data_IF_962853871097
#
_entry.id   IF_962853871097
#
_cell.length_a   1.000
_cell.length_b   1.000
_cell.length_c   1.000
_cell.angle_alpha   90.00
_cell.angle_beta   90.00
_cell.angle_gamma   90.00
#
_symmetry.space_group_name_H-M   'P 1'
#
loop_
_entity.id
_entity.type
_entity.pdbx_description
1 polymer ?
#
# COMPACT_ATOMS: atom_id res chain seq x y z
N UNK A 1 -0.64 -30.90 28.41
CA UNK A 1 -0.37 -30.79 29.75
C UNK A 1 1.49 -30.65 29.63
N UNK A 2 2.39 -30.00 30.39
CA UNK A 2 3.56 -29.53 30.30
C UNK A 2 4.18 -28.44 29.39
N UNK A 3 5.20 -27.47 29.92
CA UNK A 3 5.28 -27.08 31.58
C UNK A 3 6.40 -26.02 31.04
N UNK A 4 5.71 -24.53 31.63
CA UNK A 4 6.65 -23.83 32.06
C UNK A 4 8.10 -23.93 31.96
N UNK A 5 8.65 -22.70 31.64
CA UNK A 5 10.19 -22.10 31.65
C UNK A 5 10.01 -20.45 31.70
N UNK A 6 10.37 -20.32 33.12
CA UNK A 6 10.52 -18.80 33.55
C UNK A 6 11.60 -18.53 33.55
N UNK A 7 12.44 -17.50 32.83
CA UNK A 7 13.28 -16.91 33.29
C UNK A 7 13.56 -15.33 33.33
N UNK A 8 13.62 -14.69 34.75
CA UNK A 8 13.76 -13.27 34.85
C UNK A 8 15.20 -12.78 34.94
N UNK A 9 15.16 -11.33 34.57
CA UNK A 9 16.15 -10.37 35.03
C UNK A 9 15.91 -9.45 34.69
N UNK A 10 15.01 -8.03 35.94
CA UNK A 10 15.30 -6.97 35.85
C UNK A 10 16.57 -6.25 36.28
N UNK A 11 16.78 -5.20 35.85
CA UNK A 11 17.55 -4.11 36.63
C UNK A 11 17.20 -2.61 36.43
N UNK A 12 17.13 -1.82 37.55
CA UNK A 12 16.42 -0.92 37.72
C UNK A 12 17.11 0.36 37.84
N UNK A 13 17.03 1.64 37.56
CA UNK A 13 17.67 2.63 37.07
C UNK A 13 17.89 3.07 38.95
N UNK A 14 19.22 3.30 39.35
CA UNK A 14 19.60 3.96 40.58
C UNK A 14 19.87 5.49 40.32
N UNK A 15 19.27 6.59 40.95
CA UNK A 15 19.94 8.48 40.53
C UNK A 15 21.11 8.47 41.69
N UNK A 16 21.68 9.31 41.14
CA UNK A 16 22.95 9.57 42.07
C UNK A 16 23.04 10.74 42.37
N UNK A 17 23.11 11.46 43.56
CA UNK A 17 22.26 13.14 44.29
C UNK A 17 23.68 13.24 45.61
N UNK A 18 24.59 13.95 46.09
CA UNK A 18 25.12 14.17 46.93
C UNK A 18 25.85 15.27 46.75
N UNK A 19 25.54 16.34 47.44
CA UNK A 19 26.06 17.54 47.83
C UNK A 19 27.32 18.10 48.59
N UNK A 20 28.28 19.29 48.49
CA UNK A 20 28.27 20.31 49.06
C UNK A 20 29.00 21.37 48.26
N UNK A 21 28.65 22.59 48.38
CA UNK A 21 28.55 23.56 49.63
C UNK A 21 30.25 24.46 49.73
N UNK A 22 30.65 25.35 49.89
CA UNK A 22 30.33 26.82 49.50
C UNK A 22 31.56 27.76 49.89
N UNK A 23 31.30 29.36 48.82
CA UNK A 23 31.74 30.30 50.04
C UNK A 23 31.72 31.39 48.67
N UNK A 24 31.43 32.73 48.98
CA UNK A 24 31.23 33.63 48.15
C UNK A 24 32.33 34.93 48.84
N UNK A 25 32.53 36.52 48.52
CA UNK A 25 31.42 37.47 48.44
C UNK A 25 31.97 38.48 47.20
N UNK A 26 30.20 39.43 47.19
CA UNK A 26 30.69 40.59 47.57
C UNK A 26 31.10 41.78 45.94
N UNK A 27 30.01 42.25 45.45
CA UNK A 27 30.52 43.67 45.54
C UNK A 27 30.37 44.15 43.82
N UNK A 28 29.08 45.28 43.60
CA UNK A 28 29.03 46.45 43.38
C UNK A 28 28.73 46.76 41.41
N UNK A 29 28.11 47.55 41.35
CA UNK A 29 28.04 48.76 40.58
C UNK A 29 27.84 48.23 39.34
N UNK A 30 26.63 49.16 38.57
CA UNK A 30 26.12 49.45 36.87
C UNK A 30 27.38 49.70 36.32
N UNK A 31 27.06 49.55 35.00
CA UNK A 31 27.39 50.13 33.88
C UNK A 31 26.70 49.75 32.50
N UNK A 32 26.41 50.74 31.63
CA UNK A 32 25.88 50.64 30.53
C UNK A 32 26.99 50.62 29.27
N UNK A 33 26.35 49.39 28.72
CA UNK A 33 28.05 48.87 27.86
C UNK A 33 26.81 48.19 26.34
N UNK A 34 26.75 48.71 25.54
CA UNK A 34 26.04 48.50 24.24
C UNK A 34 26.96 47.59 23.29
N UNK A 35 26.35 46.98 22.58
CA UNK A 35 26.57 45.79 21.36
C UNK A 35 26.88 44.21 21.28
N UNK A 36 27.01 43.49 20.48
CA UNK A 36 26.35 44.00 19.27
C UNK A 36 25.05 43.39 18.95
N UNK A 37 24.26 43.68 18.09
CA UNK A 37 22.89 42.90 17.27
C UNK A 37 23.63 41.43 17.03
N UNK A 38 22.77 40.79 17.75
CA UNK A 38 22.98 39.16 17.14
C UNK A 38 22.52 39.29 15.83
N UNK A 39 23.43 38.71 14.78
CA UNK A 39 22.93 38.28 13.33
C UNK A 39 21.28 37.65 13.18
N UNK A 40 20.05 38.03 12.96
CA UNK A 40 18.93 37.78 12.71
C UNK A 40 19.15 35.91 12.47
N UNK A 41 18.63 35.39 13.01
CA UNK A 41 18.51 33.69 12.76
C UNK A 41 17.63 34.15 11.77
N UNK A 42 18.36 33.84 10.00
CA UNK A 42 17.98 33.44 9.02
C UNK A 42 17.34 31.68 9.50
N UNK A 43 16.10 31.54 9.77
CA UNK A 43 15.90 30.39 9.88
C UNK A 43 16.70 29.59 8.73
N UNK A 44 17.18 28.36 9.02
CA UNK A 44 17.62 27.73 7.85
C UNK A 44 16.41 26.88 7.51
N UNK A 45 15.93 27.31 6.15
CA UNK A 45 15.32 26.70 5.23
C UNK A 45 16.04 25.82 4.42
N UNK A 46 15.20 24.45 4.76
CA UNK A 46 15.88 23.15 4.26
C UNK A 46 15.14 23.40 3.04
N UNK A 47 16.31 22.76 1.96
CA UNK A 47 16.12 22.42 0.64
C UNK A 47 15.52 21.27 0.16
N UNK A 48 14.90 21.09 -1.06
CA UNK A 48 14.34 19.69 -1.39
C UNK A 48 15.17 18.63 -1.30
N UNK A 49 15.88 18.93 -1.63
CA UNK A 49 17.75 17.74 -1.17
C UNK A 49 17.79 17.23 -0.14
N UNK A 50 17.80 18.51 0.84
CA UNK A 50 18.22 18.13 2.49
C UNK A 50 16.72 17.23 2.92
N UNK A 51 15.73 17.77 2.59
CA UNK A 51 14.00 17.69 2.84
C UNK A 51 13.87 16.18 2.46
N UNK A 52 14.30 15.89 1.27
CA UNK A 52 14.17 14.38 0.78
C UNK A 52 15.15 13.30 1.45
N UNK A 53 16.17 13.90 1.44
CA UNK A 53 17.65 12.79 2.37
C UNK A 53 17.05 12.40 3.84
N UNK A 54 16.23 13.17 4.79
CA UNK A 54 15.51 12.92 5.71
C UNK A 54 14.87 12.33 5.45
N UNK A 55 13.69 12.01 4.11
CA UNK A 55 12.33 10.91 4.45
C UNK A 55 12.84 9.76 3.63
N UNK A 56 14.25 9.48 3.31
CA UNK A 56 15.05 8.68 2.75
C UNK A 56 15.85 7.85 4.03
N UNK A 57 16.34 9.05 5.04
CA UNK A 57 16.71 8.56 6.24
C UNK A 57 15.46 7.76 7.16
N UNK A 58 14.54 8.21 7.02
CA UNK A 58 13.20 7.74 7.88
C UNK A 58 12.56 6.47 7.47
N UNK A 59 12.95 5.84 6.17
CA UNK A 59 12.49 4.94 5.61
C UNK A 59 13.28 3.99 5.40
N UNK A 60 14.72 4.25 5.49
CA UNK A 60 15.96 3.18 4.74
C UNK A 60 15.72 2.85 3.12
N UNK A 61 16.78 2.19 3.38
CA UNK A 61 16.99 2.17 1.46
C UNK A 61 16.11 0.50 1.14
N UNK A 62 15.47 -0.02 2.33
CA UNK A 62 14.48 -1.66 2.12
C UNK A 62 13.83 -1.41 3.31
N UNK A 63 12.31 -1.94 2.87
CA UNK A 63 11.28 -2.16 4.13
C UNK A 63 11.84 -3.66 4.20
N UNK A 64 11.77 -3.89 5.98
CA UNK A 64 12.22 -5.00 6.79
C UNK A 64 11.02 -6.14 6.17
N UNK A 65 9.81 -5.40 6.60
CA UNK A 65 8.93 -6.83 6.95
C UNK A 65 8.80 -7.34 4.53
N UNK A 66 9.16 -6.33 4.08
CA UNK A 66 8.90 -6.89 2.84
C UNK A 66 9.94 -7.40 1.56
N UNK A 67 11.34 -6.71 2.34
CA UNK A 67 12.28 -6.36 1.55
C UNK A 67 12.76 -5.58 0.22
N UNK A 68 11.41 -5.32 0.34
CA UNK A 68 11.61 -3.95 -1.11
C UNK A 68 12.56 -2.93 -0.97
N UNK A 69 12.71 -1.89 -2.30
CA UNK A 69 14.17 -1.26 -2.40
C UNK A 69 12.81 0.32 -1.96
N UNK A 70 12.60 0.80 -1.26
CA UNK A 70 12.25 2.14 -1.28
C UNK A 70 12.31 3.25 -2.59
N UNK A 71 11.50 3.61 -3.25
CA UNK A 71 11.77 4.75 -3.77
C UNK A 71 11.21 5.82 -3.32
N UNK A 72 11.87 6.93 -3.18
CA UNK A 72 11.11 8.03 -2.61
C UNK A 72 11.37 9.12 -3.69
N UNK A 73 10.55 10.05 -4.35
CA UNK A 73 10.43 11.32 -5.08
C UNK A 73 9.24 12.86 -4.90
N UNK A 74 10.15 13.65 -4.81
CA UNK A 74 9.07 14.59 -4.86
C UNK A 74 8.17 14.99 -6.04
N UNK A 75 6.95 15.13 -5.38
CA UNK A 75 5.52 15.41 -6.04
C UNK A 75 5.06 16.92 -6.03
N UNK A 76 5.02 17.83 -5.28
CA UNK A 76 5.00 18.98 -5.15
C UNK A 76 4.78 19.68 -3.85
N UNK A 77 4.92 21.38 -4.13
CA UNK A 77 4.84 22.03 -2.67
C UNK A 77 3.04 21.90 -1.74
N UNK A 78 3.32 21.25 -0.97
CA UNK A 78 1.47 21.95 -0.19
C UNK A 78 2.40 22.86 1.31
N UNK A 79 0.67 23.47 1.45
CA UNK A 79 0.85 24.68 2.63
C UNK A 79 -0.04 23.56 3.61
N UNK A 80 0.79 23.17 4.55
CA UNK A 80 -0.16 22.33 5.81
C UNK A 80 -0.59 23.03 7.40
N UNK A 81 -1.34 23.80 7.68
CA UNK A 81 -1.61 24.55 8.58
C UNK A 81 -0.67 25.91 9.13
N UNK A 82 -0.59 26.29 7.62
CA UNK A 82 0.40 28.09 7.89
C UNK A 82 1.99 27.58 7.05
N UNK A 83 2.69 25.84 7.25
CA UNK A 83 3.69 25.71 6.87
C UNK A 83 3.77 25.49 5.44
N UNK A 84 4.66 25.73 4.70
CA UNK A 84 4.78 25.73 3.38
C UNK A 84 5.89 24.28 3.63
N UNK A 85 5.42 23.15 2.43
CA UNK A 85 6.06 21.65 2.99
C UNK A 85 6.67 20.92 1.69
N UNK A 86 7.30 20.64 1.38
CA UNK A 86 7.33 19.42 0.47
C UNK A 86 7.24 18.08 0.17
N UNK A 87 6.09 17.82 -0.62
CA UNK A 87 5.64 16.84 -0.47
C UNK A 87 6.44 15.81 -1.48
N UNK A 88 6.82 14.24 -0.84
CA UNK A 88 7.17 12.96 -1.23
C UNK A 88 6.14 11.88 -1.41
N UNK A 89 6.41 11.48 -2.29
CA UNK A 89 5.60 10.21 -2.43
C UNK A 89 6.41 9.19 -2.45
N UNK A 90 6.05 8.08 -1.52
CA UNK A 90 6.84 6.84 -0.83
C UNK A 90 6.24 5.61 -1.93
N UNK A 91 7.18 4.88 -2.47
CA UNK A 91 6.53 3.43 -3.15
C UNK A 91 7.80 3.05 -2.99
N UNK A 92 7.60 1.50 -3.12
CA UNK A 92 8.12 0.18 -3.47
C UNK A 92 8.89 0.46 -5.06
N UNK A 93 9.99 -0.09 -4.89
CA UNK A 93 10.40 -0.42 -6.24
C UNK A 93 10.73 -2.15 -6.10
N UNK A 94 9.44 -2.45 -7.40
CA UNK A 94 9.43 -3.86 -7.36
C UNK A 94 9.58 -4.76 -8.73
N UNK A 95 11.09 -4.98 -8.37
CA UNK A 95 11.49 -6.10 -9.46
C UNK A 95 11.94 -4.72 -10.59
N UNK A 96 12.67 -3.68 -10.14
CA UNK A 96 13.65 -2.60 -10.74
C UNK A 96 12.90 -1.80 -11.98
N UNK A 97 11.63 -1.92 -11.98
CA UNK A 97 10.92 -1.64 -13.23
C UNK A 97 9.39 -0.76 -12.93
N UNK A 98 8.93 -1.51 -11.85
CA UNK A 98 7.76 -0.97 -11.47
C UNK A 98 7.24 -0.26 -9.74
N UNK A 99 6.77 0.79 -9.83
CA UNK A 99 6.36 1.59 -8.44
C UNK A 99 5.67 1.27 -7.92
N UNK A 100 5.03 0.48 -7.03
CA UNK A 100 3.98 0.04 -5.67
C UNK A 100 3.95 1.67 -4.90
N UNK A 101 2.46 2.16 -4.87
CA UNK A 101 2.15 3.60 -3.80
C UNK A 101 2.05 2.54 -2.59
N UNK A 102 3.00 3.93 -1.72
CA UNK A 102 2.50 3.38 -0.04
C UNK A 102 2.24 4.56 0.46
N UNK A 103 2.43 5.66 0.54
CA UNK A 103 1.99 7.36 0.83
C UNK A 103 2.59 8.00 0.50
N UNK A 104 2.19 9.56 0.94
CA UNK A 104 2.87 10.65 0.94
C UNK A 104 3.30 11.14 1.92
N UNK A 105 4.43 11.64 2.22
CA UNK A 105 5.45 12.21 3.49
C UNK A 105 5.46 13.79 2.99
N UNK A 106 5.36 14.45 4.06
CA UNK A 106 5.55 16.01 4.15
C UNK A 106 6.52 16.14 5.10
N UNK A 107 6.93 17.21 4.16
CA UNK A 107 8.43 17.69 5.17
C UNK A 107 8.42 19.43 5.33
N UNK A 108 8.70 19.94 6.39
CA UNK A 108 8.33 21.75 6.27
C UNK A 108 9.74 22.28 5.91
N UNK A 109 9.39 23.01 5.38
CA UNK A 109 10.64 24.33 5.45
C UNK A 109 11.49 24.43 5.98
N UNK A 110 11.46 24.74 7.85
CA UNK A 110 12.24 24.57 8.67
C UNK A 110 12.53 22.94 9.42
N UNK A 111 11.76 22.43 8.95
CA UNK A 111 12.08 20.68 9.09
C UNK A 111 11.68 20.20 10.40
N UNK A 112 10.83 21.49 10.95
CA UNK A 112 9.65 21.02 12.36
C UNK A 112 8.79 19.61 11.79
N UNK A 113 8.26 20.07 11.04
CA UNK A 113 7.36 18.49 10.77
C UNK A 113 7.80 17.67 9.70
N UNK A 114 7.72 16.54 10.18
CA UNK A 114 7.59 15.11 8.74
C UNK A 114 6.52 14.12 9.22
N UNK A 115 6.00 13.84 8.89
CA UNK A 115 4.88 13.14 8.82
C UNK A 115 4.05 12.33 7.37
N UNK A 116 3.66 11.37 7.61
CA UNK A 116 2.26 10.76 6.96
C UNK A 116 1.41 12.11 6.23
N UNK A 117 1.21 12.52 5.01
CA UNK A 117 0.43 13.35 4.31
C UNK A 117 -0.66 12.58 3.46
N UNK A 118 -1.86 12.38 4.08
CA UNK A 118 -2.89 11.45 3.07
C UNK A 118 -3.97 13.18 2.77
N UNK A 119 -3.65 13.28 1.18
CA UNK A 119 -4.65 14.86 1.07
C UNK A 119 -5.91 14.45 1.09
N UNK A 120 -6.48 15.33 2.14
CA UNK A 120 -7.55 15.45 2.47
C UNK A 120 -8.45 16.31 0.79
N UNK A 121 -8.52 15.14 -0.31
CA UNK A 121 -9.18 15.47 -1.38
C UNK A 121 -9.28 16.91 -1.74
N UNK A 122 -8.42 18.07 -1.81
CA UNK A 122 -9.19 19.45 -2.61
C UNK A 122 -8.75 19.72 -4.08
N UNK A 123 -9.63 20.35 -4.60
CA UNK A 123 -9.44 20.58 -6.15
C UNK A 123 -8.07 21.34 -6.23
N UNK A 124 -7.20 20.68 -7.00
CA UNK A 124 -6.37 21.30 -7.47
C UNK A 124 -4.75 20.79 -7.81
N UNK A 125 -4.53 19.64 -8.23
CA UNK A 125 -3.30 19.22 -9.21
C UNK A 125 -1.89 19.13 -9.06
N UNK A 126 -1.70 17.80 -8.59
CA UNK A 126 -0.61 17.17 -8.72
C UNK A 126 -1.06 15.46 -8.85
N UNK A 127 -2.01 15.08 -9.63
CA UNK A 127 -2.69 14.06 -9.79
C UNK A 127 -1.05 13.38 -9.67
N UNK A 128 -1.45 12.29 -9.31
CA UNK A 128 -0.44 11.10 -9.65
C UNK A 128 -0.90 10.18 -10.80
N UNK A 129 -0.27 10.32 -11.91
CA UNK A 129 -1.00 10.38 -13.59
C UNK A 129 -2.13 9.20 -13.48
N UNK A 130 -3.26 9.31 -13.49
CA UNK A 130 -4.02 8.37 -13.39
C UNK A 130 -3.64 7.20 -14.53
N UNK A 131 -3.65 6.05 -13.86
CA UNK A 131 -2.91 4.92 -15.02
C UNK A 131 -2.89 4.77 -16.23
N UNK A 132 -2.67 5.09 -17.42
CA UNK A 132 -2.78 5.45 -18.65
C UNK A 132 -2.79 4.09 -19.27
N UNK A 133 -2.10 3.16 -18.90
CA UNK A 133 -2.22 1.59 -19.18
C UNK A 133 -2.64 0.26 -18.08
N UNK A 134 -3.68 -0.65 -18.94
CA UNK A 134 -4.18 -1.52 -17.61
C UNK A 134 -3.12 -2.24 -17.11
N UNK A 135 -1.95 -2.00 -17.05
CA UNK A 135 -0.87 -2.78 -16.67
C UNK A 135 -0.80 -1.89 -15.25
N UNK A 136 -0.49 -0.63 -15.26
CA UNK A 136 -0.40 0.31 -14.47
C UNK A 136 -1.57 0.70 -13.62
N UNK A 137 -3.08 0.43 -14.02
CA UNK A 137 -4.16 0.06 -13.06
C UNK A 137 -4.05 -1.13 -12.32
N UNK A 138 -3.52 -2.03 -13.15
CA UNK A 138 -4.18 -3.43 -12.64
C UNK A 138 -3.14 -3.83 -11.55
N UNK A 139 -1.47 -3.20 -11.60
CA UNK A 139 -0.45 -3.03 -10.07
C UNK A 139 -1.05 -1.88 -9.17
N UNK A 140 -1.85 -1.28 -9.20
CA UNK A 140 -2.45 -0.28 -8.34
C UNK A 140 -3.14 -1.27 -7.40
N UNK A 141 -4.16 -1.65 -8.68
CA UNK A 141 -5.44 -2.28 -7.85
C UNK A 141 -4.71 -3.47 -6.91
N UNK A 142 -3.65 -3.92 -7.69
CA UNK A 142 -3.50 -5.21 -6.81
C UNK A 142 -2.78 -4.62 -5.49
N UNK A 143 -1.99 -3.47 -5.26
CA UNK A 143 -1.34 -3.06 -4.07
C UNK A 143 -2.44 -3.13 -3.09
N UNK A 144 -3.68 -2.50 -3.74
CA UNK A 144 -5.07 -2.19 -2.70
C UNK A 144 -5.71 -3.56 -2.29
N UNK A 145 -5.72 -4.64 -3.27
CA UNK A 145 -6.19 -6.59 -3.08
C UNK A 145 -5.04 -6.28 -1.87
N UNK A 146 -4.05 -6.41 -1.80
CA UNK A 146 -2.90 -6.82 -0.44
C UNK A 146 -3.43 -5.67 0.52
N UNK A 147 -3.28 -4.35 0.69
CA UNK A 147 -2.95 -3.68 1.73
C UNK A 147 -4.28 -3.53 2.17
N UNK A 148 -5.06 -2.74 1.41
CA UNK A 148 -6.52 -1.86 1.63
C UNK A 148 -7.62 -2.39 0.79
N UNK A 149 -8.53 -3.83 0.74
CA UNK A 149 -8.80 -4.52 0.09
C UNK A 149 -10.31 -3.75 0.29
N UNK A 150 -10.88 -3.05 1.03
CA UNK A 150 -12.25 -2.17 1.01
C UNK A 150 -12.00 -1.23 1.01
N UNK A 151 -10.93 -0.33 0.03
CA UNK A 151 -10.70 1.09 -0.60
C UNK A 151 -10.85 0.42 -2.18
N UNK A 152 -11.26 -0.95 -2.47
CA UNK A 152 -11.50 -0.87 -3.97
C UNK A 152 -12.98 -0.39 -4.49
N UNK A 153 -13.87 -0.61 -3.59
CA UNK A 153 -15.20 -0.02 -3.82
C UNK A 153 -15.04 1.07 -5.52
N UNK A 154 -14.66 1.98 -5.29
CA UNK A 154 -14.42 3.12 -6.16
C UNK A 154 -14.44 2.65 -7.33
N UNK A 155 -13.25 1.43 -7.62
CA UNK A 155 -12.48 0.87 -8.83
C UNK A 155 -13.23 0.25 -9.23
N UNK A 156 -14.81 -0.43 -8.53
CA UNK A 156 -15.30 -1.56 -9.38
C UNK A 156 -16.08 -0.71 -10.66
N UNK A 157 -16.34 -1.69 -11.64
CA UNK A 157 -17.31 -1.32 -12.76
C UNK A 157 -18.60 -0.61 -12.37
N UNK A 158 -18.81 0.36 -12.43
CA UNK A 158 -20.26 1.03 -11.99
C UNK A 158 -21.55 0.22 -12.86
N UNK A 159 -20.92 0.04 -14.14
CA UNK A 159 -22.10 -0.64 -14.90
C UNK A 159 -22.73 -2.14 -15.07
N UNK A 160 -21.42 -2.84 -14.32
CA UNK A 160 -21.34 -4.15 -14.70
C UNK A 160 -20.72 -4.51 -13.44
N UNK A 161 -20.14 -4.18 -12.47
CA UNK A 161 -19.70 -5.09 -11.24
C UNK A 161 -18.55 -5.47 -11.37
N UNK A 162 -18.33 -6.21 -9.82
CA UNK A 162 -16.85 -6.81 -9.78
C UNK A 162 -17.77 -8.32 -9.69
N UNK A 163 -17.02 -9.11 -10.62
CA UNK A 163 -17.45 -10.97 -11.06
C UNK A 163 -16.16 -11.66 -10.35
N UNK A 164 -16.60 -12.13 -9.65
CA UNK A 164 -15.29 -13.19 -8.76
C UNK A 164 -15.96 -14.73 -9.39
N UNK A 165 -13.96 -15.20 -10.05
CA UNK A 165 -14.34 -16.15 -10.92
C UNK A 165 -13.28 -17.20 -10.05
N UNK A 166 -13.93 -18.42 -9.33
CA UNK A 166 -13.06 -19.35 -8.31
C UNK A 166 -11.74 -19.85 -9.31
N UNK A 167 -12.67 -20.37 -10.71
CA UNK A 167 -11.84 -21.09 -11.11
C UNK A 167 -12.49 -20.82 -12.84
N UNK A 168 -11.55 -20.80 -14.04
CA UNK A 168 -12.11 -20.79 -15.42
C UNK A 168 -12.91 -22.08 -15.72
N UNK A 169 -13.14 -22.10 -16.72
CA UNK A 169 -13.51 -20.95 -16.79
C UNK A 169 -14.94 -20.05 -16.72
N UNK A 170 -14.90 -18.90 -16.84
CA UNK A 170 -16.06 -17.70 -16.43
C UNK A 170 -17.57 -18.55 -16.92
N UNK A 171 -18.07 -18.38 -16.22
CA UNK A 171 -19.46 -19.20 -16.20
C UNK A 171 -20.72 -17.86 -15.60
N UNK A 172 -21.60 -18.36 -16.14
CA UNK A 172 -23.15 -17.28 -15.66
C UNK A 172 -23.42 -17.74 -14.13
N UNK A 173 -22.78 -18.85 -13.44
CA UNK A 173 -23.04 -19.14 -12.17
C UNK A 173 -21.79 -18.35 -10.92
N UNK A 174 -21.05 -17.65 -11.79
CA UNK A 174 -20.09 -16.95 -10.80
C UNK A 174 -21.14 -15.23 -10.41
N UNK A 175 -20.36 -15.10 -9.06
CA UNK A 175 -21.33 -14.14 -8.10
C UNK A 175 -20.65 -12.87 -8.85
N UNK A 176 -21.54 -11.86 -9.33
CA UNK A 176 -20.96 -10.24 -9.85
C UNK A 176 -21.25 -9.38 -8.53
N UNK A 177 -20.75 -8.74 -8.01
CA UNK A 177 -21.17 -7.90 -6.74
C UNK A 177 -21.05 -6.54 -6.95
N UNK A 178 -21.47 -5.20 -6.73
CA UNK A 178 -21.69 -4.07 -7.17
C UNK A 178 -20.73 -3.40 -6.40
N UNK A 179 -20.37 -2.17 -6.52
CA UNK A 179 -19.73 -1.36 -5.21
C UNK A 179 -20.50 -0.95 -4.11
N UNK A 180 -21.67 -1.38 -4.26
CA UNK A 180 -22.74 -1.07 -3.03
C UNK A 180 -22.24 -1.98 -2.10
N UNK A 181 -22.82 -3.13 -2.53
CA UNK A 181 -23.10 -4.59 -1.83
C UNK A 181 -21.70 -5.02 -1.65
N UNK A 182 -20.27 -4.30 -2.07
CA UNK A 182 -19.01 -4.34 -1.73
C UNK A 182 -18.62 -3.97 -0.36
N UNK A 183 -19.58 -3.03 -0.07
CA UNK A 183 -19.28 -2.06 1.28
C UNK A 183 -19.52 -2.58 2.20
N UNK A 184 -20.12 -3.86 2.19
CA UNK A 184 -20.21 -5.03 3.51
C UNK A 184 -19.77 -6.21 3.45
N UNK A 185 -18.63 -6.22 2.04
CA UNK A 185 -18.61 -8.01 1.55
C UNK A 185 -17.55 -8.00 2.82
N UNK A 186 -16.89 -7.64 3.65
CA UNK A 186 -15.90 -8.30 4.42
C UNK A 186 -16.93 -8.35 5.64
N UNK A 187 -17.77 -7.98 6.02
CA UNK A 187 -18.65 -7.87 7.26
C UNK A 187 -19.73 -8.25 7.60
N UNK A 188 -20.11 -8.84 6.42
CA UNK A 188 -21.25 -9.87 6.28
C UNK A 188 -20.98 -11.12 6.06
N UNK A 189 -21.97 -11.91 6.54
CA UNK A 189 -21.36 -13.26 7.40
C UNK A 189 -22.82 -14.14 6.40
N UNK A 190 -23.43 -13.54 5.73
CA UNK A 190 -24.21 -14.58 4.81
C UNK A 190 -23.63 -15.16 3.84
N UNK A 191 -23.63 -16.49 3.57
CA UNK A 191 -23.06 -17.80 2.10
C UNK A 191 -23.83 -17.26 1.23
N UNK A 192 -22.80 -17.19 0.04
CA UNK A 192 -23.45 -17.15 -1.66
C UNK A 192 -22.19 -18.16 -1.97
N UNK A 193 -22.91 -18.44 -3.24
CA UNK A 193 -22.21 -19.58 -4.07
C UNK A 193 -21.99 -18.09 -5.25
N UNK A 194 -20.63 -18.82 -5.44
CA UNK A 194 -19.62 -17.71 -5.99
C UNK A 194 -19.26 -18.09 -7.35
N UNK A 195 -19.72 -19.77 -7.20
CA UNK A 195 -18.97 -20.37 -8.61
C UNK A 195 -19.69 -21.99 -8.68
N UNK A 196 -18.53 -22.53 -9.54
CA UNK A 196 -18.15 -24.05 -9.10
C UNK A 196 -16.80 -24.57 -9.20
N UNK A 197 -16.00 -25.92 -8.49
CA UNK A 197 -15.30 -25.92 -8.48
C UNK A 197 -14.99 -27.38 -8.45
N UNK A 198 -14.81 -28.24 -9.44
CA UNK A 198 -14.80 -29.68 -9.08
C UNK A 198 -16.25 -30.17 -9.26
N UNK A 199 -17.35 -29.32 -10.56
CA UNK A 199 -18.73 -29.53 -10.00
C UNK A 199 -19.47 -29.23 -9.09
N UNK A 200 -18.50 -28.90 -8.10
CA UNK A 200 -19.05 -28.34 -6.52
C UNK A 200 -19.59 -27.08 -6.66
N UNK A 201 -20.80 -26.31 -6.18
CA UNK A 201 -20.88 -25.28 -5.78
C UNK A 201 -19.44 -24.23 -4.55
N UNK A 202 -19.23 -23.49 -5.34
CA UNK A 202 -18.04 -23.28 -3.97
C UNK A 202 -19.58 -21.73 -3.17
N UNK A 203 -19.55 -21.89 -1.89
CA UNK A 203 -20.62 -21.93 -1.12
C UNK A 203 -19.67 -20.91 0.38
N UNK A 204 -19.56 -19.63 0.38
CA UNK A 204 -18.75 -19.58 0.84
C UNK A 204 -19.29 -17.62 1.36
N UNK A 205 -18.93 -16.98 2.71
CA UNK A 205 -18.98 -15.68 2.93
C UNK A 205 -18.26 -14.74 1.58
N UNK A 206 -18.02 -13.61 1.69
CA UNK A 206 -17.52 -12.97 1.36
C UNK A 206 -15.95 -12.77 1.59
N UNK A 207 -15.55 -12.78 2.75
CA UNK A 207 -14.25 -13.01 3.65
C UNK A 207 -13.81 -14.48 3.48
N UNK A 208 -14.43 -15.22 3.27
CA UNK A 208 -14.14 -16.70 3.39
C UNK A 208 -13.71 -17.02 1.50
N UNK A 209 -14.01 -16.10 0.97
CA UNK A 209 -14.03 -16.46 -0.74
C UNK A 209 -12.65 -15.69 -0.72
N UNK A 210 -12.78 -14.46 -0.35
CA UNK A 210 -11.19 -13.47 -0.54
C UNK A 210 -10.15 -14.35 -0.32
N UNK A 211 -9.80 -14.81 1.72
CA UNK A 211 -9.18 -15.70 1.89
C UNK A 211 -8.89 -16.76 1.25
N UNK A 212 -9.29 -17.23 0.59
CA UNK A 212 -9.51 -19.01 -0.35
C UNK A 212 -8.84 -18.07 -1.49
N UNK A 213 -9.44 -17.64 -2.62
CA UNK A 213 -9.20 -17.51 -3.43
C UNK A 213 -8.32 -15.67 -4.47
N UNK A 214 -8.52 -15.28 -3.50
CA UNK A 214 -8.16 -13.59 -4.11
C UNK A 214 -6.44 -13.44 -2.82
N UNK A 215 -6.57 -13.96 -2.06
CA UNK A 215 -5.12 -13.34 -1.15
C UNK A 215 -5.31 -14.15 0.05
N UNK A 216 -4.14 -14.76 0.07
CA UNK A 216 -3.44 -15.49 1.53
C UNK A 216 -3.46 -14.35 2.82
N UNK A 217 -3.60 -13.98 3.96
CA UNK A 217 -3.00 -12.98 5.33
C UNK A 217 -1.81 -13.90 5.36
N UNK A 218 -1.56 -14.94 4.81
CA UNK A 218 -0.42 -15.66 6.14
C UNK A 218 0.88 -15.36 4.88
N UNK A 219 0.72 -14.97 3.98
CA UNK A 219 1.63 -13.95 3.38
C UNK A 219 3.31 -15.37 3.07
N UNK A 220 2.18 -16.28 1.98
CA UNK A 220 2.90 -16.84 1.88
C UNK A 220 3.40 -16.29 0.23
N UNK A 221 2.88 -15.61 -0.45
CA UNK A 221 2.45 -15.01 -2.06
C UNK A 221 2.54 -13.50 -2.01
N UNK A 222 3.60 -12.79 -1.68
CA UNK A 222 3.62 -11.63 -1.42
C UNK A 222 3.98 -10.80 -2.72
N UNK A 223 5.19 -11.44 -3.27
CA UNK A 223 5.17 -10.88 -4.74
C UNK A 223 4.77 -12.00 -5.71
N UNK A 224 3.97 -11.62 -6.78
CA UNK A 224 4.29 -12.41 -7.95
C UNK A 224 5.53 -12.82 -8.65
N UNK A 225 5.77 -14.55 -8.95
CA UNK A 225 7.07 -15.20 -9.47
C UNK A 225 7.09 -14.54 -11.26
N UNK A 226 5.84 -14.15 -12.15
CA UNK A 226 5.48 -13.64 -12.90
C UNK A 226 4.42 -13.05 -13.07
N UNK A 227 4.51 -11.59 -13.94
CA UNK A 227 3.06 -11.28 -14.36
C UNK A 227 3.17 -10.67 -15.85
N UNK A 228 1.93 -11.13 -16.75
CA UNK A 228 1.62 -11.27 -17.68
C UNK A 228 0.35 -9.82 -17.93
N UNK A 229 0.38 -9.30 -19.34
CA UNK A 229 -0.75 -8.94 -19.69
C UNK A 229 -0.88 -9.37 -21.15
N UNK A 230 -2.14 -9.78 -21.17
CA UNK A 230 -2.80 -10.55 -22.10
C UNK A 230 -3.16 -11.54 -22.68
N UNK A 231 -1.96 -12.80 -21.87
CA UNK A 231 -1.54 -13.36 -21.81
C UNK A 231 -1.87 -14.12 -20.49
N UNK A 232 -1.96 -15.52 -20.07
CA UNK A 232 -2.05 -16.37 -19.00
C UNK A 232 -1.21 -17.03 -18.84
N UNK A 233 -0.17 -17.24 -17.58
CA UNK A 233 0.60 -18.17 -17.12
C UNK A 233 0.22 -19.60 -16.82
N UNK A 234 -1.29 -19.83 -16.83
CA UNK A 234 -1.65 -20.73 -16.60
C UNK A 234 -2.52 -21.61 -17.98
N UNK A 235 -3.05 -20.46 -18.62
CA UNK A 235 -3.99 -20.61 -20.08
C UNK A 235 -5.59 -20.43 -19.59
N UNK A 236 -6.09 -20.34 -20.63
CA UNK A 236 -7.78 -20.30 -20.72
C UNK A 236 -8.18 -18.62 -20.80
N UNK A 237 -6.76 -17.59 -21.77
CA UNK A 237 -7.44 -16.66 -22.27
C UNK A 237 -8.46 -16.03 -23.28
N UNK A 238 -8.40 -17.58 -23.92
CA UNK A 238 -9.55 -17.43 -24.82
C UNK A 238 -11.15 -17.53 -23.91
N UNK A 239 -11.22 -18.47 -22.83
CA UNK A 239 -12.47 -18.01 -21.80
C UNK A 239 -12.36 -16.41 -21.61
N UNK A 240 -11.77 -15.89 -20.79
CA UNK A 240 -11.56 -14.68 -20.86
C UNK A 240 -11.62 -13.86 -21.56
N UNK A 241 -11.63 -14.02 -23.07
CA UNK A 241 -11.71 -13.07 -24.17
C UNK A 241 -12.75 -12.95 -24.42
N UNK A 242 -13.47 -14.01 -24.71
CA UNK A 242 -14.96 -14.76 -24.79
C UNK A 242 -16.07 -14.08 -23.43
N UNK A 243 -15.27 -14.33 -22.70
CA UNK A 243 -16.93 -13.56 -21.28
C UNK A 243 -16.07 -11.84 -21.51
N UNK A 244 -15.45 -11.63 -21.87
CA UNK A 244 -14.72 -9.84 -21.28
C UNK A 244 -14.55 -9.11 -22.72
N UNK A 245 -14.97 -8.99 -23.97
CA UNK A 245 -14.34 -8.87 -25.34
C UNK A 245 -14.29 -7.79 -25.06
N UNK A 246 -14.24 -6.71 -24.26
CA UNK A 246 -13.78 -4.82 -24.69
C UNK A 246 -12.71 -5.03 -23.17
N UNK A 247 -12.52 -5.91 -22.14
CA UNK A 247 -11.40 -5.63 -21.01
C UNK A 247 -9.68 -6.13 -21.16
N UNK A 248 -9.19 -5.22 -20.70
CA UNK A 248 -7.97 -5.95 -20.69
C UNK A 248 -7.01 -7.02 -19.66
N UNK A 249 -6.31 -7.83 -19.54
CA UNK A 249 -6.09 -8.59 -18.45
C UNK A 249 -5.38 -8.75 -18.14
N UNK A 250 -4.62 -8.38 -16.87
CA UNK A 250 -3.18 -9.22 -16.23
C UNK A 250 -3.32 -10.23 -15.25
N UNK A 251 -2.49 -10.84 -15.19
CA UNK A 251 -1.89 -12.19 -14.73
C UNK A 251 -0.92 -12.48 -13.69
N UNK A 252 -0.66 -12.81 -12.27
CA UNK A 252 -0.34 -12.45 -11.20
C UNK A 252 0.05 -13.99 -10.93
N UNK A 253 1.54 -14.52 -11.31
CA UNK A 253 1.78 -15.71 -11.31
C UNK A 253 2.60 -16.03 -9.74
N UNK A 254 2.13 -17.16 -9.21
CA UNK A 254 2.73 -16.93 -7.98
C UNK A 254 3.14 -18.92 -8.12
N UNK A 255 4.42 -19.23 -7.65
CA UNK A 255 4.91 -20.72 -7.48
C UNK A 255 5.33 -20.69 -6.45
N UNK A 256 5.09 -22.00 -6.17
CA UNK A 256 5.60 -22.94 -4.89
C UNK A 256 7.44 -22.61 -5.31
N UNK A 257 7.72 -22.63 -3.61
CA UNK A 257 9.29 -23.13 -3.86
C UNK A 257 10.04 -24.18 -4.57
N UNK A 258 8.69 -25.37 -4.73
CA UNK A 258 9.38 -26.62 -5.18
C UNK A 258 8.70 -26.76 -6.93
N UNK A 259 8.09 -25.83 -7.16
CA UNK A 259 7.45 -25.63 -8.72
C UNK A 259 6.47 -26.69 -8.90
N UNK A 260 5.71 -27.16 -7.58
CA UNK A 260 4.69 -28.00 -7.96
C UNK A 260 3.28 -27.78 -8.17
N UNK A 261 3.13 -26.55 -7.30
CA UNK A 261 1.41 -26.08 -7.59
C UNK A 261 1.85 -24.72 -7.86
N UNK A 262 1.18 -24.17 -8.85
CA UNK A 262 1.42 -22.18 -9.20
C UNK A 262 -0.07 -21.82 -9.29
N UNK A 263 -0.62 -20.95 -8.90
CA UNK A 263 -1.41 -20.29 -8.64
C UNK A 263 -1.41 -18.93 -9.47
N UNK A 264 -2.60 -18.58 -9.71
CA UNK A 264 -2.69 -16.71 -10.61
C UNK A 264 -4.14 -16.48 -10.23
N UNK A 265 -3.89 -14.80 -10.37
CA UNK A 265 -4.70 -13.99 -10.05
C UNK A 265 -4.73 -13.30 -10.89
N UNK A 266 -5.52 -13.24 -11.72
CA UNK A 266 -5.79 -12.10 -13.33
C UNK A 266 -6.60 -11.33 -12.67
N UNK A 267 -6.64 -10.21 -12.89
CA UNK A 267 -6.89 -9.02 -13.06
C UNK A 267 -7.67 -8.81 -14.05
N UNK A 268 -9.25 -8.62 -14.45
CA UNK A 268 -9.81 -8.20 -15.82
C UNK A 268 -10.02 -6.53 -15.72
N UNK A 269 -10.02 -5.86 -16.54
CA UNK A 269 -9.82 -4.14 -16.16
C UNK A 269 -10.62 -3.86 -17.77
N UNK A 270 -11.64 -2.98 -17.26
CA UNK A 270 -12.55 -2.56 -18.32
C UNK A 270 -12.02 -0.77 -18.70
N UNK A 271 -11.83 -0.20 -19.42
CA UNK A 271 -11.16 1.12 -19.46
C UNK A 271 -13.18 2.10 -19.99
N UNK A 272 -13.37 2.94 -19.40
CA UNK A 272 -14.33 3.84 -19.76
C UNK A 272 -13.85 5.34 -19.52
N UNK A 273 -13.86 5.82 -20.84
CA UNK A 273 -13.24 7.15 -20.88
C UNK A 273 -11.47 6.88 -20.90
N UNK A 274 -11.20 7.77 -19.92
CA UNK A 274 -9.93 7.33 -19.24
C UNK A 274 -9.49 6.74 -18.31
N UNK A 275 -10.55 6.31 -17.44
CA UNK A 275 -10.73 5.73 -16.20
C UNK A 275 -10.49 4.01 -16.38
N UNK A 276 -9.74 3.25 -15.41
CA UNK A 276 -9.74 1.94 -15.35
C UNK A 276 -10.42 1.31 -14.43
N UNK A 277 -11.37 0.39 -14.87
CA UNK A 277 -12.37 -0.25 -13.67
C UNK A 277 -12.29 -1.38 -13.82
N UNK A 278 -11.93 -2.26 -12.32
CA UNK A 278 -12.41 -3.56 -12.08
C UNK A 278 -13.84 -4.22 -12.20
N UNK A 279 -13.28 -4.95 -13.53
CA UNK A 279 -14.19 -6.11 -13.54
C UNK A 279 -14.48 -7.68 -13.33
N UNK A 280 -13.50 -8.19 -13.08
CA UNK A 280 -13.23 -9.38 -12.66
C UNK A 280 -12.12 -9.77 -12.23
N UNK A 281 -12.06 -10.97 -10.67
CA UNK A 281 -11.01 -11.12 -10.34
C UNK A 281 -11.04 -12.91 -10.64
N UNK A 282 -10.13 -13.58 -11.14
CA UNK A 282 -10.24 -14.72 -11.77
C UNK A 282 -8.78 -15.51 -11.00
N UNK A 283 -9.50 -16.56 -10.23
CA UNK A 283 -8.64 -17.61 -9.59
C UNK A 283 -8.34 -19.02 -10.77
N UNK A 284 -6.97 -19.12 -10.41
CA UNK A 284 -6.54 -20.42 -11.37
C UNK A 284 -5.06 -21.07 -10.93
N UNK A 285 -5.10 -22.44 -11.15
CA UNK A 285 -4.24 -22.93 -10.25
C UNK A 285 -3.64 -23.77 -10.92
N UNK A 286 -2.21 -24.60 -11.21
CA UNK A 286 -2.08 -25.71 -11.43
C UNK A 286 -1.96 -27.10 -10.56
N UNK A 287 -2.33 -28.02 -10.99
CA UNK A 287 -2.11 -29.16 -10.02
C UNK A 287 -3.67 -29.75 -9.77
N UNK A 288 -3.96 -30.54 -9.93
CA UNK A 288 -4.95 -31.26 -9.16
C UNK A 288 -4.36 -32.63 -8.97
#
# INVERSE_FOLDING_TARGET
MRRLVLTAAGALLLALLLLAARSGPSGGSSSSGSSPISPGSEAAVLTEEEALAKVQEHFGERDEATGNIFSIAFENMVNVDGADCYSFRVSWLVDGSHLSYLTNYIVSLDGSIMQEYLPDSPAGGSVSPEPQTAREAADSLFDLLRLSPGELKPSIDPEQGLTFTPCLPVSERNRTVTAEEFSSFFSDKELYTWGSLDDQAVSLTGSDYWARFVWDEDGAYFAPDTVTEGKLALGGEQDLSGAYPDCAFVDYCFNDTDGSVSFSLTLVLRQVEDTWYLRGLVHSQSGK
#
